data_IF_753754417576
#
_entry.id   IF_753754417576
#
_cell.length_a   1.000
_cell.length_b   1.000
_cell.length_c   1.000
_cell.angle_alpha   90.00
_cell.angle_beta   90.00
_cell.angle_gamma   90.00
#
_symmetry.space_group_name_H-M   'P 1'
#
loop_
_entity.id
_entity.type
_entity.pdbx_description
1 polymer ?
#
# COMPACT_ATOMS: atom_id res chain seq x y z
N UNK A 1 -15.28 1.75 26.37
CA UNK A 1 -15.52 2.43 24.68
C UNK A 1 -15.76 1.33 23.59
N UNK A 2 -16.85 1.10 23.14
CA UNK A 2 -17.06 -0.23 22.28
C UNK A 2 -16.74 0.34 21.01
N UNK A 3 -15.43 -0.18 20.33
CA UNK A 3 -15.10 0.50 19.12
C UNK A 3 -16.20 0.08 18.59
N UNK A 4 -16.99 0.60 17.20
CA UNK A 4 -18.13 0.70 16.20
C UNK A 4 -17.31 -0.27 15.55
N UNK A 5 -17.59 -1.37 14.67
CA UNK A 5 -17.28 -2.25 14.15
C UNK A 5 -17.10 -1.00 12.64
N UNK A 6 -16.01 -1.10 11.95
CA UNK A 6 -15.40 -0.42 10.71
C UNK A 6 -16.88 -0.41 9.85
N UNK A 7 -17.65 0.52 9.41
CA UNK A 7 -18.53 0.86 8.65
C UNK A 7 -17.87 1.01 7.09
N UNK A 8 -17.66 0.05 6.78
CA UNK A 8 -17.14 -0.60 5.20
C UNK A 8 -18.08 -0.51 4.79
N UNK A 9 -18.40 0.47 3.70
CA UNK A 9 -18.97 0.91 2.62
C UNK A 9 -19.37 -0.30 1.88
N UNK A 10 -20.99 -0.50 1.55
CA UNK A 10 -21.27 -1.81 0.44
C UNK A 10 -20.46 -1.69 -0.86
N UNK A 11 -20.26 -0.84 -1.31
CA UNK A 11 -19.18 -0.59 -2.54
C UNK A 11 -18.32 -1.24 -2.16
N UNK A 12 -17.42 -0.69 -1.11
CA UNK A 12 -15.80 -1.49 -0.84
C UNK A 12 -15.90 -2.89 -0.87
N UNK A 13 -16.84 -3.78 -0.08
CA UNK A 13 -16.94 -5.19 -0.31
C UNK A 13 -16.83 -6.21 -1.53
N UNK A 14 -17.30 -5.04 -2.63
CA UNK A 14 -17.27 -5.64 -3.95
C UNK A 14 -15.71 -6.26 -4.89
N UNK A 15 -14.94 -5.09 -3.52
CA UNK A 15 -13.25 -5.26 -4.31
C UNK A 15 -12.73 -6.34 -3.50
N UNK A 16 -13.34 -7.11 -2.84
CA UNK A 16 -11.98 -7.88 -1.67
C UNK A 16 -11.86 -8.76 -2.46
N UNK A 17 -10.15 -9.52 -2.39
CA UNK A 17 -9.40 -10.53 -3.22
C UNK A 17 -9.61 -11.69 -2.02
N UNK A 18 -10.41 -12.77 -2.60
CA UNK A 18 -11.11 -13.70 -2.20
C UNK A 18 -9.92 -14.99 -1.96
N UNK A 19 -8.98 -14.48 -2.45
CA UNK A 19 -7.59 -15.63 -2.40
C UNK A 19 -7.08 -14.85 -1.44
N UNK A 20 -7.02 -13.89 -0.97
CA UNK A 20 -5.97 -13.21 0.36
C UNK A 20 -7.06 -13.21 1.63
N UNK A 21 -6.55 -12.92 2.59
CA UNK A 21 -7.61 -12.57 3.89
C UNK A 21 -8.14 -11.69 3.63
N UNK A 22 -9.61 -11.32 4.24
CA UNK A 22 -10.64 -10.75 3.88
C UNK A 22 -11.23 -9.33 4.34
N UNK A 23 -9.79 -9.07 4.76
CA UNK A 23 -8.92 -7.54 4.78
C UNK A 23 -8.65 -6.86 3.61
N UNK A 24 -8.29 -7.64 2.47
CA UNK A 24 -7.89 -7.13 1.08
C UNK A 24 -8.51 -6.36 0.55
N UNK A 25 -8.99 -5.05 -0.28
CA UNK A 25 -9.32 -4.50 -0.78
C UNK A 25 -8.97 -4.13 -2.26
N UNK A 26 -9.15 -4.19 -3.57
CA UNK A 26 -8.29 -3.60 -4.36
C UNK A 26 -9.32 -3.51 -5.50
N UNK A 27 -9.26 -2.19 -5.83
CA UNK A 27 -9.93 -1.41 -6.81
C UNK A 27 -9.33 -0.76 -7.69
N UNK A 28 -9.44 -1.94 -9.31
CA UNK A 28 -8.83 -1.25 -10.55
C UNK A 28 -9.48 0.12 -11.03
N UNK A 29 -8.52 1.08 -11.43
CA UNK A 29 -9.02 2.37 -12.60
C UNK A 29 -9.71 3.08 -11.50
N UNK A 30 -9.12 3.01 -10.04
CA UNK A 30 -9.62 3.91 -8.98
C UNK A 30 -9.69 5.75 -9.62
N UNK A 31 -8.11 5.88 -10.20
CA UNK A 31 -8.40 7.50 -10.52
C UNK A 31 -8.57 7.09 -11.97
N UNK A 32 -8.70 8.27 -12.61
CA UNK A 32 -8.37 7.81 -14.41
C UNK A 32 -7.22 8.53 -15.05
N UNK A 33 -6.65 8.65 -16.08
CA UNK A 33 -5.69 8.73 -16.89
C UNK A 33 -4.88 10.21 -16.71
N UNK A 34 -6.25 11.29 -16.61
CA UNK A 34 -5.90 12.80 -16.39
C UNK A 34 -5.41 12.99 -15.13
N UNK A 35 -6.10 12.39 -13.88
CA UNK A 35 -6.27 12.10 -12.11
C UNK A 35 -4.83 11.67 -12.20
N UNK A 36 -4.18 10.89 -12.67
CA UNK A 36 -2.81 10.26 -13.03
C UNK A 36 -1.68 11.25 -12.76
N UNK A 37 -1.94 11.65 -14.50
CA UNK A 37 -1.03 13.06 -15.05
C UNK A 37 -0.73 13.78 -14.20
N UNK A 38 -1.99 14.49 -14.15
CA UNK A 38 -2.03 15.11 -12.31
C UNK A 38 -1.04 15.34 -11.35
N UNK A 39 -1.29 14.42 -10.51
CA UNK A 39 -1.24 13.90 -9.53
C UNK A 39 0.62 13.67 -10.07
N UNK A 40 1.29 12.58 -10.76
CA UNK A 40 2.29 12.84 -11.19
C UNK A 40 2.82 14.49 -11.54
N UNK A 41 2.33 15.13 -11.93
CA UNK A 41 3.05 16.76 -12.52
C UNK A 41 3.16 17.10 -10.79
N UNK A 42 2.29 17.33 -10.00
CA UNK A 42 2.41 18.11 -8.85
C UNK A 42 3.33 17.51 -7.68
N UNK A 43 3.52 16.08 -7.65
CA UNK A 43 4.68 15.11 -7.06
C UNK A 43 5.97 15.78 -7.85
N UNK A 44 6.42 15.57 -9.47
CA UNK A 44 7.54 16.55 -9.38
C UNK A 44 7.64 18.01 -9.46
N UNK A 45 6.60 18.98 -9.43
CA UNK A 45 6.68 20.13 -9.55
C UNK A 45 7.25 20.70 -8.02
N UNK A 46 6.86 19.66 -7.25
CA UNK A 46 7.21 19.76 -5.59
C UNK A 46 8.73 19.99 -5.19
N UNK A 47 9.06 21.40 -4.53
CA UNK A 47 10.88 21.09 -4.34
C UNK A 47 11.62 20.31 -4.02
N UNK A 48 12.65 20.07 -4.34
CA UNK A 48 13.44 19.22 -4.12
C UNK A 48 13.48 18.66 -2.89
N UNK A 49 13.47 20.22 -1.80
CA UNK A 49 13.93 19.50 -0.08
C UNK A 49 12.31 18.74 0.10
N UNK A 50 11.71 18.80 -0.24
CA UNK A 50 10.46 17.16 -0.19
C UNK A 50 10.71 16.14 -0.09
N UNK A 51 11.90 16.14 -1.26
CA UNK A 51 12.69 14.56 -0.88
C UNK A 51 13.25 14.25 -0.17
N UNK A 52 13.36 12.83 0.06
CA UNK A 52 14.17 12.33 1.29
C UNK A 52 14.97 10.98 0.73
N UNK A 53 15.79 10.80 0.39
CA UNK A 53 16.66 9.77 -0.19
C UNK A 53 17.20 8.45 0.92
N UNK A 54 16.19 7.47 0.36
CA UNK A 54 16.19 6.23 1.33
C UNK A 54 17.15 5.46 0.60
N UNK A 55 17.18 4.26 0.83
CA UNK A 55 17.89 2.74 0.19
C UNK A 55 16.53 2.23 -0.20
N UNK A 56 17.24 2.19 -2.28
CA UNK A 56 16.59 1.48 -2.87
C UNK A 56 14.96 2.90 -3.34
N UNK A 57 14.91 3.57 -2.39
CA UNK A 57 13.49 4.71 -3.69
C UNK A 57 13.89 5.78 -2.92
N UNK A 58 12.92 6.75 -3.17
CA UNK A 58 13.05 8.18 -2.38
C UNK A 58 11.65 8.64 -2.01
N UNK A 59 11.31 9.14 -0.97
CA UNK A 59 10.06 9.43 -0.19
C UNK A 59 9.80 11.06 -0.50
N UNK A 60 8.32 11.06 -0.07
CA UNK A 60 7.98 12.69 0.04
C UNK A 60 6.96 12.80 1.30
N UNK A 61 6.62 13.40 2.25
CA UNK A 61 5.59 13.49 3.28
C UNK A 61 5.09 15.17 3.15
N UNK A 62 3.53 14.29 3.43
CA UNK A 62 2.45 15.91 3.48
C UNK A 62 1.76 15.82 4.56
N UNK A 63 1.14 16.22 5.15
CA UNK A 63 -0.09 16.25 6.04
C UNK A 63 0.48 16.35 7.74
N UNK A 64 1.41 15.35 8.05
CA UNK A 64 1.91 15.27 9.33
C UNK A 64 3.74 14.73 9.75
N UNK A 65 4.02 15.17 10.79
CA UNK A 65 5.46 15.17 10.75
C UNK A 65 5.46 13.90 11.45
N UNK A 66 6.27 12.91 11.53
CA UNK A 66 6.47 12.31 12.74
C UNK A 66 7.12 12.68 13.70
N UNK A 67 6.78 12.74 15.26
CA UNK A 67 7.83 12.75 16.34
C UNK A 67 7.47 12.26 17.07
N UNK A 68 8.58 12.25 18.14
CA UNK A 68 8.79 11.29 19.49
C UNK A 68 7.27 11.07 20.08
N UNK A 69 6.36 12.31 20.18
CA UNK A 69 5.78 12.70 20.78
C UNK A 69 4.16 12.11 20.08
N UNK A 70 4.12 11.34 19.07
CA UNK A 70 2.82 11.26 18.05
C UNK A 70 3.39 12.31 16.64
N UNK A 71 1.93 12.51 15.94
CA UNK A 71 1.95 13.01 15.02
C UNK A 71 1.65 14.85 14.87
N UNK A 72 2.69 15.79 14.14
CA UNK A 72 2.29 17.04 14.33
C UNK A 72 1.48 17.33 12.66
N UNK A 73 0.51 17.77 12.79
CA UNK A 73 -0.16 17.77 11.69
C UNK A 73 -0.31 18.95 11.11
N UNK A 74 0.06 18.74 9.52
CA UNK A 74 0.85 19.91 8.53
C UNK A 74 -0.90 20.37 8.01
N UNK A 75 -1.08 21.32 7.24
CA UNK A 75 -1.87 21.42 6.05
C UNK A 75 -1.75 20.36 5.02
N UNK A 76 -2.64 19.38 4.42
CA UNK A 76 -2.38 18.78 3.04
C UNK A 76 -2.67 19.94 2.44
N UNK A 77 -1.73 19.95 0.95
CA UNK A 77 -2.45 20.29 0.13
C UNK A 77 -3.46 20.31 -0.67
N UNK A 78 -3.80 20.91 -1.13
CA UNK A 78 -5.22 20.89 -2.26
C UNK A 78 -5.05 19.47 -3.31
N UNK A 79 -4.09 19.19 -3.83
CA UNK A 79 -3.82 18.37 -4.91
C UNK A 79 -3.55 17.13 -4.46
N UNK A 80 -3.70 17.11 -3.18
CA UNK A 80 -3.59 15.87 -2.23
C UNK A 80 -5.25 15.71 -1.31
N UNK A 81 -5.71 16.99 -1.23
CA UNK A 81 -7.05 16.63 -0.35
C UNK A 81 -7.80 15.80 -1.03
N UNK A 82 -7.96 15.85 -2.44
CA UNK A 82 -9.29 15.52 -3.09
C UNK A 82 -9.43 14.06 -2.76
N UNK A 83 -8.37 13.31 -3.09
CA UNK A 83 -8.09 12.05 -2.91
C UNK A 83 -7.89 11.42 -1.02
N UNK A 84 -7.55 12.28 -0.40
CA UNK A 84 -8.30 12.18 0.73
C UNK A 84 -9.52 11.87 0.94
N UNK A 85 -10.42 13.19 0.46
CA UNK A 85 -11.21 12.66 0.92
C UNK A 85 -12.80 12.02 0.17
N UNK A 86 -12.04 11.61 -0.82
CA UNK A 86 -12.31 10.29 -2.20
C UNK A 86 -12.45 9.01 -1.42
N UNK A 87 -11.40 9.27 -0.68
CA UNK A 87 -11.04 7.47 -0.23
C UNK A 87 -11.57 7.42 1.21
N UNK A 88 -11.64 8.43 1.84
CA UNK A 88 -12.33 8.64 3.40
C UNK A 88 -13.73 8.23 2.83
N UNK A 89 -14.17 8.92 1.90
CA UNK A 89 -15.97 8.58 1.90
C UNK A 89 -16.30 7.36 1.54
N UNK A 90 -14.95 6.26 1.23
CA UNK A 90 -15.27 5.08 1.32
C UNK A 90 -15.62 3.70 2.50
N UNK A 91 -15.20 5.15 3.51
CA UNK A 91 -15.56 4.52 4.62
C UNK A 91 -13.99 3.63 5.08
N UNK A 92 -13.13 3.76 4.19
CA UNK A 92 -11.73 2.94 4.46
C UNK A 92 -11.02 2.99 5.87
N UNK A 93 -11.23 4.21 7.05
CA UNK A 93 -10.86 4.58 7.93
C UNK A 93 -11.92 4.52 9.06
N UNK A 94 -13.00 4.12 8.94
CA UNK A 94 -13.44 3.77 10.55
C UNK A 94 -13.87 4.96 10.27
N UNK A 95 -14.67 5.98 9.39
CA UNK A 95 -15.26 7.30 10.39
C UNK A 95 -14.13 8.14 10.19
N UNK A 96 -12.63 7.96 10.35
CA UNK A 96 -12.08 8.80 10.61
C UNK A 96 -11.64 9.31 8.96
N UNK A 97 -10.93 10.20 9.20
CA UNK A 97 -10.39 10.60 7.41
C UNK A 97 -9.03 10.71 7.46
N UNK A 98 -8.53 10.53 6.30
CA UNK A 98 -6.67 10.20 5.94
C UNK A 98 -5.80 12.11 5.86
N UNK A 99 -5.21 11.91 7.16
CA UNK A 99 -4.37 12.76 7.72
C UNK A 99 -3.01 13.00 7.21
N UNK A 100 -2.38 11.94 6.45
CA UNK A 100 -0.89 12.07 6.21
C UNK A 100 -0.84 11.05 5.01
N UNK A 101 0.16 11.75 4.38
CA UNK A 101 0.76 10.94 2.81
C UNK A 101 1.95 10.91 3.02
N UNK A 102 2.07 9.48 2.53
CA UNK A 102 3.78 9.11 1.97
C UNK A 102 3.70 8.85 -0.04
N UNK A 103 5.13 10.09 -0.67
CA UNK A 103 4.59 9.29 -1.45
C UNK A 103 6.02 8.57 -1.56
N UNK A 104 6.43 7.13 -2.15
CA UNK A 104 7.20 6.72 -2.47
C UNK A 104 7.58 6.34 -4.02
N UNK A 105 8.59 6.83 -4.58
CA UNK A 105 8.83 6.89 -5.77
C UNK A 105 10.42 5.46 -6.12
N UNK A 106 9.74 4.77 -6.94
CA UNK A 106 10.97 3.45 -7.10
C UNK A 106 11.42 3.31 -8.22
N UNK A 107 12.53 3.36 -9.03
CA UNK A 107 13.11 3.09 -10.03
C UNK A 107 12.97 1.78 -10.62
N UNK A 108 13.07 1.35 -11.96
CA UNK A 108 13.01 0.15 -12.49
C UNK A 108 14.79 -0.54 -11.18
N UNK A 109 14.74 -1.29 -10.88
CA UNK A 109 15.40 -2.56 -9.96
C UNK A 109 15.95 -1.77 -8.46
N UNK A 110 14.55 -0.82 -7.96
CA UNK A 110 14.21 -0.48 -6.69
C UNK A 110 13.24 -1.01 -5.87
N UNK A 111 13.13 -1.07 -4.39
CA UNK A 111 12.38 -1.84 -3.82
C UNK A 111 12.45 -1.32 -2.66
N UNK A 112 11.68 -2.21 -1.27
CA UNK A 112 12.14 -1.84 -0.07
C UNK A 112 11.86 -3.88 0.57
N UNK A 113 12.61 -3.70 1.07
CA UNK A 113 12.31 -5.19 2.06
C UNK A 113 11.58 -5.63 2.71
N UNK A 114 11.09 -6.43 3.16
CA UNK A 114 10.02 -6.69 4.49
C UNK A 114 9.52 -6.07 5.34
N UNK A 115 8.24 -4.65 5.48
CA UNK A 115 8.60 -3.83 6.66
C UNK A 115 7.49 -3.65 7.13
N UNK A 116 7.18 -3.23 8.39
CA UNK A 116 5.84 -2.58 8.79
C UNK A 116 5.82 -1.14 8.74
N UNK A 117 4.88 -0.42 8.65
CA UNK A 117 4.65 0.80 8.68
C UNK A 117 4.61 1.66 9.73
N UNK A 118 4.65 0.51 10.81
CA UNK A 118 5.07 1.03 12.31
C UNK A 118 3.78 1.46 13.21
N UNK A 119 3.78 1.63 14.38
CA UNK A 119 2.61 1.75 15.27
C UNK A 119 1.59 2.73 15.29
N UNK A 120 2.57 4.12 14.77
CA UNK A 120 1.41 5.19 14.39
C UNK A 120 0.55 5.35 14.05
N UNK A 121 0.06 4.92 13.39
CA UNK A 121 -0.80 5.03 12.21
C UNK A 121 -2.24 4.40 12.79
N UNK A 122 -2.84 4.56 12.15
CA UNK A 122 -4.66 3.64 12.47
C UNK A 122 -4.17 2.53 11.79
N UNK A 123 -5.01 1.60 11.71
CA UNK A 123 -5.06 -0.01 11.55
C UNK A 123 -5.39 -0.32 10.20
N UNK A 124 -5.26 0.43 9.47
CA UNK A 124 -5.59 0.51 7.73
C UNK A 124 -4.66 1.58 7.17
N UNK A 125 -3.78 1.30 5.96
CA UNK A 125 -3.35 1.78 5.45
C UNK A 125 -4.13 1.84 3.64
N UNK A 126 -4.09 3.37 2.63
CA UNK A 126 -4.85 2.61 1.50
C UNK A 126 -3.48 3.37 0.77
N UNK A 127 -3.35 2.83 -0.39
CA UNK A 127 -2.13 3.20 -1.37
C UNK A 127 -3.09 3.62 -3.05
N UNK A 128 -2.83 4.41 -3.16
CA UNK A 128 -2.81 4.38 -4.90
C UNK A 128 -1.81 4.73 -5.55
N UNK A 129 -1.80 3.33 -6.47
CA UNK A 129 -0.49 3.31 -7.31
C UNK A 129 -0.57 3.95 -8.65
N UNK A 130 1.17 4.95 -9.17
CA UNK A 130 0.52 5.56 -10.43
C UNK A 130 2.44 5.16 -11.26
N UNK A 131 2.00 5.27 -12.33
CA UNK A 131 3.23 5.48 -13.53
C UNK A 131 2.83 3.71 -14.25
N UNK A 132 3.97 2.90 -13.18
CA UNK A 132 3.89 1.38 -13.42
C UNK A 132 3.09 0.64 -12.62
N UNK A 133 2.86 -0.80 -12.64
CA UNK A 133 2.42 -1.84 -12.15
C UNK A 133 3.84 -2.11 -11.46
N UNK A 134 3.56 -2.90 -9.80
CA UNK A 134 4.63 -3.71 -9.50
C UNK A 134 3.70 -4.93 -8.56
N UNK A 135 4.83 -5.37 -7.93
CA UNK A 135 4.32 -6.90 -6.93
C UNK A 135 4.33 -6.12 -5.76
N UNK A 136 3.72 -6.48 -4.84
CA UNK A 136 3.61 -5.62 -3.56
C UNK A 136 3.73 -7.41 -2.75
N UNK A 137 4.76 -7.97 -2.27
CA UNK A 137 4.76 -8.81 -1.17
C UNK A 137 4.56 -9.12 0.11
N UNK A 138 4.14 -10.41 0.24
CA UNK A 138 3.82 -10.45 1.87
C UNK A 138 4.83 -11.49 2.63
N UNK A 139 4.84 -11.00 3.33
CA UNK A 139 5.72 -12.44 4.07
C UNK A 139 5.29 -12.66 5.45
N UNK A 140 5.79 -13.63 6.63
CA UNK A 140 5.01 -13.81 7.61
C UNK A 140 6.58 -13.29 8.57
N UNK A 141 6.28 -12.70 9.63
CA UNK A 141 7.39 -12.03 10.63
C UNK A 141 8.87 -13.21 11.20
N UNK A 142 9.52 -12.49 11.13
CA UNK A 142 10.91 -13.70 11.69
C UNK A 142 10.19 -13.91 13.36
N UNK A 143 10.00 -14.95 13.51
CA UNK A 143 9.63 -15.65 14.87
C UNK A 143 10.95 -15.27 16.11
N UNK A 144 10.53 -15.15 16.65
CA UNK A 144 11.62 -14.70 18.11
C UNK A 144 12.41 -16.17 18.78
N UNK A 145 11.60 -17.05 18.57
CA UNK A 145 12.04 -18.70 19.07
C UNK A 145 12.66 -19.38 17.86
N UNK A 146 13.59 -19.58 17.31
CA UNK A 146 14.76 -19.89 16.62
C UNK A 146 15.14 -21.27 17.15
N UNK A 147 14.46 -21.82 18.19
CA UNK A 147 14.53 -23.40 18.35
C UNK A 147 13.24 -24.02 17.66
N UNK A 148 12.38 -23.45 17.80
CA UNK A 148 11.18 -24.15 17.57
C UNK A 148 10.90 -23.74 15.92
N UNK A 149 11.79 -23.63 14.89
CA UNK A 149 12.04 -23.01 13.41
C UNK A 149 11.98 -24.42 13.01
N UNK A 150 10.91 -25.09 12.52
CA UNK A 150 11.10 -26.22 11.65
C UNK A 150 12.23 -26.16 10.22
N UNK A 151 12.27 -24.49 10.22
CA UNK A 151 13.12 -24.51 8.48
C UNK A 151 13.68 -23.03 8.79
N UNK A 152 15.31 -22.75 7.99
CA UNK A 152 15.63 -21.56 8.01
C UNK A 152 14.43 -20.45 7.56
N UNK A 153 14.75 -19.19 8.49
CA UNK A 153 13.80 -18.21 8.46
C UNK A 153 14.23 -17.18 7.83
N UNK A 154 14.60 -17.74 6.20
CA UNK A 154 15.24 -16.72 5.06
C UNK A 154 13.50 -16.32 4.38
N UNK A 155 13.83 -14.92 3.61
CA UNK A 155 12.68 -14.08 3.10
C UNK A 155 11.91 -15.07 2.27
N UNK A 156 12.56 -15.99 1.44
CA UNK A 156 12.11 -16.71 0.90
C UNK A 156 10.97 -17.72 1.43
N UNK A 157 11.32 -18.32 2.69
CA UNK A 157 10.74 -19.45 3.35
C UNK A 157 9.39 -18.86 3.81
N UNK A 158 9.28 -17.13 4.51
CA UNK A 158 8.60 -16.50 5.17
C UNK A 158 7.70 -16.03 3.87
N UNK A 159 8.06 -16.01 2.90
CA UNK A 159 7.21 -15.58 1.56
C UNK A 159 5.64 -16.05 1.69
N UNK A 160 4.43 -15.18 1.48
CA UNK A 160 3.09 -16.00 1.65
C UNK A 160 2.78 -15.65 -0.29
N UNK A 161 2.55 -14.18 -0.25
CA UNK A 161 2.30 -14.26 -1.46
C UNK A 161 2.45 -12.53 -2.14
N UNK A 162 1.94 -12.65 -2.84
CA UNK A 162 1.80 -11.15 -3.69
C UNK A 162 0.31 -10.89 -4.82
N UNK A 163 0.34 -9.39 -4.25
CA UNK A 163 -0.23 -8.72 -5.34
C UNK A 163 -0.06 -7.41 -6.15
N UNK A 164 -0.37 -8.16 -7.35
CA UNK A 164 -0.18 -7.59 -8.61
C UNK A 164 -0.75 -5.85 -8.07
N UNK A 165 -0.34 -4.38 -8.30
CA UNK A 165 -0.63 -2.93 -8.03
C UNK A 165 -0.72 -2.59 -9.64
N UNK A 166 -1.54 -2.39 -10.07
CA UNK A 166 -1.23 -1.57 -11.46
C UNK A 166 -1.74 -0.20 -11.19
N UNK A 167 -0.84 0.73 -12.10
CA UNK A 167 -1.52 2.05 -11.90
C UNK A 167 -2.69 2.69 -12.22
N UNK A 168 -3.23 3.65 -11.55
CA UNK A 168 -4.13 4.21 -11.11
C UNK A 168 -5.03 3.68 -9.92
N UNK A 169 -4.73 2.34 -9.55
CA UNK A 169 -5.23 0.94 -8.69
C UNK A 169 -5.47 1.68 -7.36
N UNK A 170 -6.60 1.48 -6.54
CA UNK A 170 -6.25 1.87 -4.76
C UNK A 170 -6.27 0.23 -4.11
N UNK A 171 -5.45 0.51 -3.22
CA UNK A 171 -5.15 -0.83 -2.41
C UNK A 171 -5.71 -0.29 -0.99
N UNK A 172 -6.62 -1.32 -0.43
CA UNK A 172 -6.64 -1.18 1.22
C UNK A 172 -6.42 -2.51 1.60
N UNK A 173 -5.82 -1.55 2.50
CA UNK A 173 -5.07 -3.24 3.45
C UNK A 173 -5.56 -2.69 4.94
N UNK A 174 -6.58 -3.85 5.76
CA UNK A 174 -6.84 -3.46 6.57
C UNK A 174 -6.24 -4.27 7.65
N UNK A 175 -6.42 -4.03 9.46
CA UNK A 175 -6.33 -5.26 10.03
C UNK A 175 -4.81 -6.11 10.43
N UNK A 176 -5.20 -7.72 9.90
CA UNK A 176 -3.96 -8.36 10.46
C UNK A 176 -2.83 -8.48 9.27
N UNK A 177 -3.49 -7.80 7.89
CA UNK A 177 -2.37 -7.41 7.03
C UNK A 177 -1.93 -6.23 7.03
N UNK A 178 -2.37 -5.17 7.58
CA UNK A 178 -1.45 -4.04 8.67
C UNK A 178 -0.73 -4.70 9.72
N UNK A 179 -1.22 -5.18 10.38
CA UNK A 179 -0.75 -5.99 11.87
C UNK A 179 0.23 -6.83 11.98
N UNK A 180 0.30 -7.94 10.77
CA UNK A 180 0.80 -8.95 11.33
C UNK A 180 1.91 -9.33 10.40
N UNK A 181 1.49 -9.11 9.03
CA UNK A 181 1.86 -9.72 7.90
C UNK A 181 3.63 -8.08 7.53
N UNK A 182 4.66 -8.35 7.39
CA UNK A 182 5.80 -7.50 6.59
C UNK A 182 5.67 -7.92 5.45
N UNK A 183 5.13 -6.13 4.39
CA UNK A 183 5.42 -6.19 3.22
C UNK A 183 6.60 -5.73 2.03
N UNK A 184 6.41 -5.59 1.12
CA UNK A 184 7.76 -5.21 0.46
C UNK A 184 7.48 -5.09 -1.11
N UNK A 185 8.40 -4.55 -1.66
CA UNK A 185 8.88 -4.34 -3.02
C UNK A 185 10.29 -4.96 -2.97
N UNK A 186 10.31 -6.09 -4.42
CA UNK A 186 11.51 -6.70 -4.86
C UNK A 186 12.28 -5.72 -5.60
N UNK A 187 13.18 -5.21 -5.56
CA UNK A 187 14.61 -4.47 -6.08
C UNK A 187 14.44 -5.44 -7.58
N UNK A 188 13.94 -5.58 -8.45
CA UNK A 188 14.11 -5.94 -9.85
C UNK A 188 13.57 -5.27 -11.27
N UNK A 189 14.10 -5.76 -12.36
CA UNK A 189 13.64 -4.87 -13.52
C UNK A 189 12.22 -5.51 -14.15
N UNK A 190 12.36 -6.91 -14.09
CA UNK A 190 10.87 -7.67 -14.45
C UNK A 190 10.30 -8.14 -13.43
N UNK A 191 8.80 -8.53 -13.32
CA UNK A 191 8.22 -9.02 -12.16
C UNK A 191 7.67 -10.39 -13.05
N UNK A 192 7.66 -11.70 -11.91
CA UNK A 192 7.45 -12.71 -12.62
C UNK A 192 5.80 -13.15 -12.02
N UNK A 193 5.06 -13.37 -12.46
CA UNK A 193 3.72 -13.63 -12.15
C UNK A 193 3.14 -15.14 -12.17
N UNK A 194 3.32 -15.33 -10.90
CA UNK A 194 2.96 -16.59 -10.64
C UNK A 194 1.86 -17.05 -10.21
N UNK A 195 1.48 -18.63 -9.84
CA UNK A 195 -0.01 -19.37 -8.80
C UNK A 195 -0.06 -18.25 -7.50
N UNK A 196 0.79 -17.45 -7.34
CA UNK A 196 1.51 -16.83 -5.61
C UNK A 196 0.72 -15.27 -5.72
N UNK A 197 0.39 -14.71 -6.78
CA UNK A 197 -0.08 -13.88 -7.40
C UNK A 197 -1.59 -13.51 -7.06
N UNK A 198 -2.11 -13.45 -6.03
CA UNK A 198 -3.45 -13.87 -5.58
C UNK A 198 -4.54 -12.84 -6.10
N UNK A 199 -4.19 -12.16 -7.07
CA UNK A 199 -5.48 -10.71 -7.45
C UNK A 199 -5.27 -10.75 -8.76
N UNK A 200 -4.60 -12.04 -9.71
CA UNK A 200 -4.90 -12.43 -10.89
C UNK A 200 -5.67 -12.87 -11.39
N UNK A 201 -6.44 -13.71 -10.70
CA UNK A 201 -7.68 -14.87 -10.86
C UNK A 201 -9.13 -13.86 -10.94
N UNK A 202 -9.36 -13.05 -10.73
CA UNK A 202 -10.56 -11.99 -10.91
C UNK A 202 -10.89 -11.30 -12.59
N UNK A 203 -9.85 -11.76 -13.29
CA UNK A 203 -10.52 -11.88 -14.34
C UNK A 203 -10.17 -12.67 -15.81
N UNK A 204 -11.08 -13.64 -15.46
CA UNK A 204 -11.18 -14.11 -16.71
C UNK A 204 -11.30 -13.32 -18.17
N UNK A 205 -10.42 -12.64 -19.19
CA UNK A 205 -10.45 -12.36 -20.11
C UNK A 205 -9.19 -12.22 -20.20
N UNK A 206 -8.38 -13.11 -21.01
CA UNK A 206 -7.32 -13.25 -21.63
C UNK A 206 -6.06 -13.05 -21.31
N UNK A 207 -5.15 -13.97 -21.14
CA UNK A 207 -3.59 -13.44 -21.00
C UNK A 207 -3.02 -12.35 -21.44
N UNK A 208 -2.78 -11.34 -21.01
CA UNK A 208 -1.73 -10.35 -20.80
C UNK A 208 -0.56 -10.45 -20.67
N UNK A 209 0.69 -10.24 -21.49
CA UNK A 209 1.88 -10.19 -21.22
C UNK A 209 1.89 -8.59 -20.45
N UNK A 210 2.10 -8.44 -19.25
CA UNK A 210 2.56 -6.83 -18.78
C UNK A 210 4.00 -7.44 -18.69
#
# INVERSE_FOLDING_TARGET
MEETPPYISEDLKKFIVTSAPPVVYYIPDFITEEEESYLLQQVYKSPKTKWTQLSGRRLQNWGGLPHPKGMIAEKIPEWLQTYCDKISSLGAFSGKTANHILVNEYKSGEGIMPHEDGPLYHPTVTTISLGSHTLLDFYKPISGNLQEAESPQTEENRFVFSLLVKPRSLLVLQEEMYKTLLHGIQGREEDLLTEKVVNLRNRVEKPERL
#
